data_IF_767765182125
#
_entry.id   IF_767765182125
#
_cell.length_a   1.000
_cell.length_b   1.000
_cell.length_c   1.000
_cell.angle_alpha   90.00
_cell.angle_beta   90.00
_cell.angle_gamma   90.00
#
_symmetry.space_group_name_H-M   'P 1'
#
loop_
_entity.id
_entity.type
_entity.pdbx_description
1 polymer ?
#
# COMPACT_ATOMS: atom_id res chain seq x y z
N UNK A 1 -17.45 19.44 1.93
CA UNK A 1 -15.64 20.03 1.03
C UNK A 1 -15.73 21.30 1.70
N UNK A 2 -14.54 22.09 1.96
CA UNK A 2 -14.15 23.22 2.65
C UNK A 2 -14.91 24.33 1.28
N UNK A 3 -15.19 25.48 1.86
CA UNK A 3 -16.01 26.30 0.30
C UNK A 3 -14.33 27.33 -0.47
N UNK A 4 -12.90 27.32 0.10
CA UNK A 4 -11.82 27.45 -0.41
C UNK A 4 -11.67 26.53 -1.45
N UNK A 5 -12.19 25.07 -1.26
CA UNK A 5 -11.39 24.28 -2.17
C UNK A 5 -12.61 24.20 -3.53
N UNK A 6 -13.55 24.61 -3.24
CA UNK A 6 -14.89 24.47 -4.43
C UNK A 6 -14.78 25.50 -4.93
N UNK A 7 -14.16 27.00 -4.95
CA UNK A 7 -13.67 27.63 -5.40
C UNK A 7 -12.58 27.53 -6.47
N UNK A 8 -11.46 26.92 -5.88
CA UNK A 8 -10.51 26.77 -6.29
C UNK A 8 -10.38 25.88 -7.60
N UNK A 9 -11.48 24.90 -7.47
CA UNK A 9 -12.03 23.35 -8.15
C UNK A 9 -12.08 24.44 -9.48
N UNK A 10 -13.26 25.19 -9.23
CA UNK A 10 -14.23 26.28 -10.42
C UNK A 10 -13.09 26.98 -11.05
N UNK A 11 -12.32 27.81 -10.13
CA UNK A 11 -11.22 28.78 -10.77
C UNK A 11 -10.37 27.88 -11.95
N UNK A 12 -9.19 26.99 -11.47
CA UNK A 12 -8.11 26.66 -11.24
C UNK A 12 -8.42 25.14 -12.91
N UNK A 13 -9.56 24.58 -12.75
CA UNK A 13 -9.74 23.47 -13.46
C UNK A 13 -11.17 23.65 -13.98
N UNK A 14 -12.19 25.23 -14.30
CA UNK A 14 -13.33 24.96 -14.78
C UNK A 14 -13.74 24.10 -14.76
N UNK A 15 -14.42 23.46 -13.78
CA UNK A 15 -15.46 22.69 -13.14
C UNK A 15 -16.84 23.33 -12.84
N UNK A 16 -17.35 22.80 -13.26
CA UNK A 16 -19.08 23.29 -13.06
C UNK A 16 -19.79 22.72 -11.75
N UNK A 17 -20.57 23.03 -11.48
CA UNK A 17 -21.83 23.52 -10.20
C UNK A 17 -22.01 22.23 -10.16
N UNK A 18 -22.45 21.90 -11.43
CA UNK A 18 -23.63 20.27 -11.65
C UNK A 18 -22.44 19.16 -11.19
N UNK A 19 -21.31 19.43 -11.84
CA UNK A 19 -20.57 18.45 -11.64
C UNK A 19 -20.44 17.76 -10.34
N UNK A 20 -19.83 19.20 -9.33
CA UNK A 20 -19.78 19.63 -7.53
C UNK A 20 -20.90 18.52 -7.31
N UNK A 21 -21.93 19.04 -7.61
CA UNK A 21 -23.45 18.46 -6.96
C UNK A 21 -23.52 17.20 -7.12
N UNK A 22 -23.13 16.49 -8.40
CA UNK A 22 -23.00 14.98 -9.02
C UNK A 22 -22.08 14.47 -8.26
N UNK A 23 -20.93 15.05 -7.86
CA UNK A 23 -19.87 14.36 -7.39
C UNK A 23 -19.92 14.48 -5.39
N UNK A 24 -20.98 14.89 -4.72
CA UNK A 24 -21.38 14.98 -3.53
C UNK A 24 -22.47 14.04 -3.51
N UNK A 25 -23.41 13.50 -4.62
CA UNK A 25 -24.15 12.93 -4.56
C UNK A 25 -23.54 11.17 -4.40
N UNK A 26 -22.73 11.14 -5.60
CA UNK A 26 -21.87 9.75 -5.60
C UNK A 26 -20.91 9.51 -4.28
N UNK A 27 -20.40 10.35 -3.60
CA UNK A 27 -19.30 10.09 -2.42
C UNK A 27 -20.77 9.73 -1.44
N UNK A 28 -21.86 10.39 -1.08
CA UNK A 28 -23.31 9.78 -0.39
C UNK A 28 -23.43 8.72 -0.40
N UNK A 29 -23.53 8.04 -2.24
CA UNK A 29 -23.73 6.93 -2.59
C UNK A 29 -22.78 5.64 -2.08
N UNK A 30 -21.47 6.16 -2.45
CA UNK A 30 -20.22 5.23 -1.85
C UNK A 30 -19.77 4.78 -0.53
N UNK A 31 -20.82 5.92 0.29
CA UNK A 31 -19.99 6.22 1.97
C UNK A 31 -20.37 4.46 2.46
N UNK A 32 -21.36 3.73 2.26
CA UNK A 32 -21.28 2.10 3.01
C UNK A 32 -20.25 1.46 2.73
N UNK A 33 -19.79 1.79 1.11
CA UNK A 33 -18.94 0.71 0.25
C UNK A 33 -17.43 1.19 1.14
N UNK A 34 -17.39 2.57 1.13
CA UNK A 34 -15.84 2.85 2.16
C UNK A 34 -15.85 2.35 3.33
N UNK A 35 -16.99 2.38 4.16
CA UNK A 35 -16.56 1.93 5.82
C UNK A 35 -16.06 0.29 5.86
N UNK A 36 -16.86 -0.36 4.86
CA UNK A 36 -16.42 -2.04 4.60
C UNK A 36 -15.28 -1.98 4.55
N UNK A 37 -14.61 -0.97 3.21
CA UNK A 37 -13.12 -1.30 2.90
C UNK A 37 -12.09 -0.61 4.14
N UNK A 38 -12.56 0.50 4.93
CA UNK A 38 -12.03 0.74 6.30
C UNK A 38 -11.72 -0.82 7.32
N UNK A 39 -12.80 -1.20 7.16
CA UNK A 39 -12.67 -2.37 8.23
C UNK A 39 -11.73 -3.31 7.74
N UNK A 40 -11.71 -3.74 6.18
CA UNK A 40 -10.73 -4.51 6.18
C UNK A 40 -9.13 -4.01 5.93
N UNK A 41 -9.12 -2.45 5.67
CA UNK A 41 -7.82 -1.74 6.20
C UNK A 41 -7.29 -2.13 7.35
N UNK A 42 -8.38 -1.74 8.46
CA UNK A 42 -7.68 -1.60 9.56
C UNK A 42 -7.40 -3.24 10.25
N UNK A 43 -7.73 -4.52 9.71
CA UNK A 43 -7.85 -5.96 10.08
C UNK A 43 -5.95 -6.16 9.08
N UNK A 44 -6.10 -5.60 7.55
CA UNK A 44 -4.81 -5.68 6.59
C UNK A 44 -3.77 -4.93 7.50
N UNK A 45 -3.77 -4.01 8.22
CA UNK A 45 -2.76 -2.84 8.90
C UNK A 45 -2.36 -3.85 10.08
N UNK A 46 -2.92 -4.74 11.14
CA UNK A 46 -3.14 -5.06 12.19
C UNK A 46 -1.96 -6.23 11.62
N UNK A 47 -2.27 -6.95 10.49
CA UNK A 47 -1.80 -8.20 9.92
C UNK A 47 -0.41 -7.51 9.90
N UNK A 48 -0.35 -6.72 9.06
CA UNK A 48 1.06 -6.22 8.71
C UNK A 48 1.97 -5.74 9.41
N UNK A 49 1.93 -4.88 10.52
CA UNK A 49 2.24 -4.62 11.83
C UNK A 49 2.88 -5.90 12.62
N UNK A 50 1.84 -6.93 12.73
CA UNK A 50 2.02 -7.87 13.47
C UNK A 50 3.39 -8.84 12.87
N UNK A 51 3.29 -9.19 11.42
CA UNK A 51 4.52 -9.68 10.86
C UNK A 51 5.69 -9.03 11.28
N UNK A 52 5.77 -8.17 11.05
CA UNK A 52 6.93 -6.92 11.25
C UNK A 52 7.27 -7.28 12.56
N UNK A 53 6.96 -7.06 13.50
CA UNK A 53 6.87 -7.59 15.12
C UNK A 53 7.17 -9.05 14.99
N UNK A 54 6.91 -10.05 14.44
CA UNK A 54 7.27 -11.14 14.68
C UNK A 54 8.89 -11.38 14.28
N UNK A 55 8.66 -10.56 13.56
CA UNK A 55 10.15 -11.07 12.22
C UNK A 55 11.47 -10.12 12.96
N UNK A 56 10.87 -9.09 14.35
CA UNK A 56 11.70 -8.58 15.14
C UNK A 56 12.29 -7.01 14.14
N UNK A 57 11.79 -6.69 13.17
CA UNK A 57 11.95 -5.81 12.30
C UNK A 57 12.93 -4.24 12.84
N UNK A 58 13.87 -3.83 12.76
CA UNK A 58 14.54 -2.74 13.42
C UNK A 58 15.48 -2.23 12.33
N UNK A 59 15.95 -0.97 12.67
CA UNK A 59 16.90 0.16 11.80
C UNK A 59 17.94 -0.76 11.41
N UNK A 60 18.62 -1.76 11.64
CA UNK A 60 19.57 -2.46 11.38
C UNK A 60 19.38 -3.30 10.28
N UNK A 61 17.94 -3.97 9.76
CA UNK A 61 17.47 -4.23 8.61
C UNK A 61 17.70 -2.83 7.29
N UNK A 62 17.65 -2.04 7.48
CA UNK A 62 17.80 -1.04 6.56
C UNK A 62 18.80 -1.20 5.69
N UNK A 63 19.68 -1.91 5.55
CA UNK A 63 20.51 -2.58 4.76
C UNK A 63 21.12 -1.40 3.11
N UNK A 64 22.62 -1.33 3.65
CA UNK A 64 22.43 -1.02 2.50
C UNK A 64 23.33 -1.84 1.84
N UNK A 65 23.48 -2.70 1.12
CA UNK A 65 23.99 -4.45 0.71
C UNK A 65 24.54 -3.78 -0.81
N UNK A 66 25.95 -4.14 -0.71
CA UNK A 66 26.38 -3.78 -2.32
C UNK A 66 27.12 -4.63 -3.18
N UNK A 67 27.59 -5.02 -4.16
CA UNK A 67 28.16 -6.34 -4.80
C UNK A 67 27.46 -7.46 -4.85
N UNK A 68 27.84 -8.54 -4.66
CA UNK A 68 26.85 -9.26 -4.18
C UNK A 68 25.66 -9.61 -3.07
N UNK A 69 25.91 -8.79 -2.16
CA UNK A 69 24.76 -8.83 -0.88
C UNK A 69 24.47 -10.19 -0.57
N UNK A 70 26.23 -10.89 -0.14
CA UNK A 70 25.99 -12.02 0.97
C UNK A 70 25.32 -11.90 2.41
N UNK A 71 24.39 -12.48 2.74
CA UNK A 71 24.22 -12.12 4.53
C UNK A 71 23.14 -10.40 4.60
N UNK A 72 22.28 -10.29 3.18
CA UNK A 72 21.88 -9.34 3.47
C UNK A 72 20.46 -9.61 4.39
N UNK A 73 20.93 -8.85 6.09
CA UNK A 73 19.76 -9.36 6.51
C UNK A 73 18.25 -8.56 5.93
N UNK A 74 18.61 -7.51 5.89
CA UNK A 74 17.17 -6.79 5.46
C UNK A 74 16.58 -7.31 4.20
N UNK A 75 16.99 -7.75 3.40
CA UNK A 75 16.20 -8.60 2.22
C UNK A 75 15.83 -9.77 2.79
N UNK A 76 16.93 -10.63 3.06
CA UNK A 76 15.79 -11.87 4.22
C UNK A 76 14.84 -11.61 5.08
N UNK A 77 15.00 -10.59 5.80
CA UNK A 77 13.86 -10.47 7.10
C UNK A 77 12.41 -9.80 6.17
N UNK A 78 12.68 -9.19 4.76
CA UNK A 78 11.34 -8.66 4.24
C UNK A 78 10.99 -9.76 3.67
N UNK A 79 11.47 -10.86 2.96
CA UNK A 79 11.25 -11.90 2.54
C UNK A 79 10.42 -12.72 3.70
N UNK A 80 10.92 -13.44 4.76
CA UNK A 80 9.91 -13.77 5.96
C UNK A 80 8.82 -12.62 6.45
N UNK A 81 8.80 -11.73 6.46
CA UNK A 81 7.61 -10.68 6.41
C UNK A 81 6.72 -11.08 5.51
N UNK A 82 7.05 -10.81 4.03
CA UNK A 82 6.07 -11.07 3.34
C UNK A 82 5.41 -12.37 3.10
N UNK A 83 6.03 -13.81 3.29
CA UNK A 83 5.87 -15.05 3.43
C UNK A 83 4.54 -15.11 4.76
N UNK A 84 5.14 -14.72 6.43
CA UNK A 84 4.04 -14.19 6.85
C UNK A 84 2.57 -13.37 6.37
N UNK A 85 2.93 -12.79 5.73
CA UNK A 85 1.52 -11.87 5.72
C UNK A 85 0.94 -12.81 4.70
N UNK A 86 1.14 -13.76 4.19
CA UNK A 86 0.42 -14.48 2.86
C UNK A 86 0.47 -15.75 3.74
N UNK A 87 0.32 -15.90 4.96
CA UNK A 87 0.28 -17.68 5.17
C UNK A 87 0.99 -18.39 4.74
N UNK A 88 1.91 -18.39 3.65
CA UNK A 88 2.97 -18.98 2.77
C UNK A 88 4.48 -19.43 3.57
N UNK A 89 5.26 -20.51 2.93
CA UNK A 89 6.25 -21.13 3.36
C UNK A 89 7.70 -19.98 2.97
N UNK A 90 7.45 -19.47 1.80
CA UNK A 90 8.51 -18.75 1.77
C UNK A 90 7.50 -17.66 0.81
N UNK A 91 8.68 -16.77 0.75
CA UNK A 91 8.28 -15.34 -0.30
C UNK A 91 9.69 -14.64 -1.32
N UNK A 92 9.24 -14.69 -2.30
CA UNK A 92 10.53 -14.11 -2.94
C UNK A 92 10.49 -12.43 -3.30
N UNK A 93 10.83 -11.64 -2.81
CA UNK A 93 10.72 -10.16 -2.84
C UNK A 93 12.21 -9.22 -3.26
N UNK A 94 12.00 -8.70 -4.55
CA UNK A 94 13.77 -7.90 -4.58
C UNK A 94 13.40 -7.27 -5.80
N UNK A 95 14.06 -6.02 -5.52
CA UNK A 95 13.60 -4.46 -6.90
C UNK A 95 14.33 -5.21 -7.94
N UNK A 96 15.03 -5.93 -8.19
CA UNK A 96 15.63 -6.96 -9.46
C UNK A 96 14.50 -7.15 -10.68
N UNK A 97 12.89 -7.52 -9.64
CA UNK A 97 11.90 -7.78 -10.41
C UNK A 97 11.53 -6.45 -11.21
N UNK A 98 11.96 -6.20 -12.33
CA UNK A 98 11.25 -4.78 -13.21
C UNK A 98 9.79 -4.78 -13.30
N UNK A 99 8.75 -5.90 -13.62
CA UNK A 99 7.40 -5.69 -13.38
C UNK A 99 6.88 -6.95 -12.84
N UNK A 100 5.48 -6.42 -12.62
CA UNK A 100 4.37 -7.59 -12.45
C UNK A 100 4.37 -8.58 -13.50
N UNK A 101 4.64 -8.36 -15.14
CA UNK A 101 4.90 -9.27 -15.67
C UNK A 101 5.92 -10.35 -15.40
N UNK A 102 6.79 -9.80 -15.34
CA UNK A 102 8.44 -9.86 -14.69
C UNK A 102 8.01 -10.83 -13.54
N UNK A 103 7.14 -10.52 -12.62
CA UNK A 103 7.18 -11.55 -11.44
C UNK A 103 6.42 -12.61 -11.44
N UNK A 104 5.31 -12.51 -12.37
CA UNK A 104 4.70 -13.68 -12.54
C UNK A 104 4.97 -14.56 -13.77
N UNK A 105 5.76 -14.41 -14.72
CA UNK A 105 6.71 -14.78 -15.36
C UNK A 105 8.02 -15.88 -14.88
N UNK A 106 8.57 -15.48 -13.52
CA UNK A 106 9.26 -16.35 -12.95
C UNK A 106 8.76 -17.29 -11.61
N UNK A 107 7.25 -17.47 -11.51
CA UNK A 107 6.94 -17.74 -10.30
C UNK A 107 5.99 -19.45 -11.21
#
# INVERSE_FOLDING_TARGET
>A
MLKQTEMELKNYFNIDDKILELSQEALNDIKPELDEVDKIKEYNQMKVLKAMQEERLSDSHFTNSTGYGYGDIGRDTLERVYARIFNAEDAIVRPHIVSGTHAIAIA
#
